data_IF_839046948504
#
_entry.id   IF_839046948504
#
_cell.length_a   1.000
_cell.length_b   1.000
_cell.length_c   1.000
_cell.angle_alpha   90.00
_cell.angle_beta   90.00
_cell.angle_gamma   90.00
#
_symmetry.space_group_name_H-M   'P 1'
#
loop_
_entity.id
_entity.type
_entity.pdbx_description
1 polymer ?
#
# COMPACT_ATOMS: atom_id res chain seq x y z
N UNK A 1 43.28 85.00 -2.69
CA UNK A 1 42.17 85.63 -1.91
C UNK A 1 41.23 84.68 -2.26
N UNK A 2 40.98 84.32 -1.92
CA UNK A 2 39.76 83.98 0.02
C UNK A 2 38.65 83.70 -1.03
N UNK A 3 37.26 82.87 0.05
CA UNK A 3 37.15 82.58 0.94
C UNK A 3 35.46 81.67 0.97
N UNK A 4 35.50 81.07 1.40
CA UNK A 4 33.74 80.61 2.61
C UNK A 4 32.47 79.97 1.65
N UNK A 5 32.54 78.84 2.37
CA UNK A 5 30.62 78.19 2.76
C UNK A 5 29.90 79.02 2.40
N UNK A 6 29.28 77.42 2.05
CA UNK A 6 28.06 76.66 2.92
C UNK A 6 27.94 75.51 3.12
N UNK A 7 27.78 74.49 3.67
CA UNK A 7 27.84 73.57 3.81
C UNK A 7 26.34 73.67 4.89
N UNK A 8 25.09 72.98 4.48
CA UNK A 8 24.47 71.76 5.76
C UNK A 8 23.21 72.55 6.08
N UNK A 9 21.78 71.73 5.14
CA UNK A 9 21.26 70.80 6.75
C UNK A 9 20.15 70.62 6.02
N UNK A 10 20.14 69.41 5.64
CA UNK A 10 19.07 68.26 5.03
C UNK A 10 18.64 67.29 5.84
N UNK A 11 19.54 66.35 6.52
CA UNK A 11 19.53 65.30 6.85
C UNK A 11 18.75 64.76 8.67
N UNK A 12 18.11 66.32 8.85
CA UNK A 12 17.33 66.11 10.07
C UNK A 12 16.34 64.97 9.69
N UNK A 13 15.23 65.77 8.64
CA UNK A 13 13.96 65.15 8.82
C UNK A 13 13.66 63.89 8.34
N UNK A 14 14.55 62.80 7.89
CA UNK A 14 13.98 61.30 7.31
C UNK A 14 14.69 60.55 8.41
N UNK A 15 15.49 60.61 9.17
CA UNK A 15 15.78 60.18 10.37
C UNK A 15 14.62 59.96 11.37
N UNK A 16 14.20 61.19 11.93
CA UNK A 16 12.94 60.95 12.75
C UNK A 16 11.82 60.22 12.16
N UNK A 17 11.59 60.33 11.06
CA UNK A 17 10.49 59.90 10.20
C UNK A 17 10.37 58.46 10.03
N UNK A 18 11.60 58.16 9.91
CA UNK A 18 11.38 56.55 9.85
C UNK A 18 11.93 55.76 10.98
N UNK A 19 12.46 56.34 12.27
CA UNK A 19 12.36 56.37 13.96
C UNK A 19 10.65 55.79 14.03
N UNK A 20 9.80 56.83 13.70
CA UNK A 20 8.34 56.97 13.78
C UNK A 20 7.62 55.58 13.29
N UNK A 21 8.26 55.60 11.79
CA UNK A 21 7.18 54.51 11.51
C UNK A 21 7.74 53.19 11.83
N UNK A 22 9.26 52.69 12.31
CA UNK A 22 9.53 51.70 13.02
C UNK A 22 8.89 51.56 14.25
N UNK A 23 8.99 52.40 14.85
CA UNK A 23 8.16 51.98 16.36
C UNK A 23 6.34 51.63 16.61
N UNK A 24 5.85 52.22 15.34
CA UNK A 24 4.32 51.90 15.06
C UNK A 24 4.10 50.45 14.10
N UNK A 25 5.07 49.97 13.22
CA UNK A 25 4.89 48.77 12.77
C UNK A 25 5.08 47.49 14.02
N UNK A 26 6.33 48.28 15.21
CA UNK A 26 6.63 47.10 16.12
C UNK A 26 5.30 47.07 16.66
N UNK A 27 4.40 48.12 16.90
CA UNK A 27 3.31 48.02 17.95
C UNK A 27 2.59 47.47 17.52
N UNK A 28 2.07 47.51 16.24
CA UNK A 28 1.07 46.40 15.19
C UNK A 28 1.26 45.23 15.23
N UNK A 29 2.51 44.75 14.96
CA UNK A 29 2.88 43.65 15.02
C UNK A 29 2.93 42.63 16.74
N UNK A 30 2.96 43.40 17.86
CA UNK A 30 2.77 43.25 19.02
C UNK A 30 1.27 43.20 19.25
N UNK A 31 0.64 43.83 18.74
CA UNK A 31 -0.94 43.99 19.04
C UNK A 31 -1.39 42.72 18.08
N UNK A 32 -0.84 42.54 17.04
CA UNK A 32 -1.43 41.50 16.66
C UNK A 32 -1.47 39.52 16.97
N UNK A 33 0.17 39.35 17.42
CA UNK A 33 0.51 38.69 18.10
C UNK A 33 -0.73 38.82 19.37
N UNK A 34 -0.71 39.36 20.32
CA UNK A 34 -1.54 39.64 21.44
C UNK A 34 -2.82 39.06 20.79
N UNK A 35 -3.24 39.40 19.85
CA UNK A 35 -4.95 39.14 19.51
C UNK A 35 -4.90 37.96 19.07
N UNK A 36 -3.67 36.95 18.36
CA UNK A 36 -3.44 35.71 18.04
C UNK A 36 -3.39 34.86 19.22
N UNK A 37 -2.35 35.20 20.03
CA UNK A 37 -2.72 34.84 21.58
C UNK A 37 -3.77 34.87 22.33
N UNK A 38 -4.70 35.65 22.54
CA UNK A 38 -5.90 35.67 23.14
C UNK A 38 -6.93 34.60 22.28
N UNK A 39 -7.32 35.03 20.87
CA UNK A 39 -7.86 33.91 20.19
C UNK A 39 -7.34 32.38 20.26
N UNK A 40 -6.04 32.34 20.88
CA UNK A 40 -5.69 30.78 20.66
C UNK A 40 -6.21 30.75 22.13
N UNK A 41 -5.96 31.28 22.88
CA UNK A 41 -6.85 31.08 24.43
C UNK A 41 -7.85 30.70 24.60
N UNK A 42 -8.57 31.57 24.06
CA UNK A 42 -10.12 31.09 23.88
C UNK A 42 -10.39 30.24 23.07
N UNK A 43 -9.97 29.56 21.90
CA UNK A 43 -10.07 27.89 21.40
C UNK A 43 -9.49 26.99 21.86
N UNK A 44 -9.26 27.00 23.29
CA UNK A 44 -8.25 26.07 23.71
C UNK A 44 -7.43 24.94 23.80
N UNK A 45 -6.63 26.09 22.65
CA UNK A 45 -5.34 25.55 22.02
C UNK A 45 -4.24 25.16 22.69
N UNK A 46 -4.21 25.75 24.23
CA UNK A 46 -3.24 25.72 25.65
C UNK A 46 -3.66 24.55 26.43
N UNK A 47 -4.78 24.07 26.22
CA UNK A 47 -5.27 23.38 27.42
C UNK A 47 -4.25 21.74 27.62
N UNK A 48 -3.68 21.98 28.54
CA UNK A 48 -2.70 20.26 28.71
C UNK A 48 -3.87 19.53 28.96
N UNK A 49 -3.23 18.01 28.29
CA UNK A 49 -4.24 17.09 28.62
C UNK A 49 -4.47 16.50 29.93
N UNK A 50 -5.50 16.66 30.41
CA UNK A 50 -5.99 15.92 31.72
C UNK A 50 -5.19 14.01 31.70
N UNK A 51 -4.09 14.07 32.68
CA UNK A 51 -3.78 12.85 33.41
C UNK A 51 -4.43 12.34 34.29
N UNK A 52 -5.06 11.38 33.42
CA UNK A 52 -5.74 10.86 33.81
C UNK A 52 -5.22 9.21 35.01
N UNK A 53 -5.45 9.58 36.10
CA UNK A 53 -4.83 8.66 37.12
C UNK A 53 -4.80 7.06 37.09
N UNK A 54 -4.21 6.56 37.45
CA UNK A 54 -4.26 5.07 37.80
C UNK A 54 -5.52 4.77 38.09
N UNK A 55 -5.64 3.41 37.61
CA UNK A 55 -6.48 2.53 38.19
C UNK A 55 -5.92 1.00 38.69
N UNK A 56 -5.62 0.95 40.08
CA UNK A 56 -5.40 0.08 40.84
C UNK A 56 -5.15 -1.53 40.36
N UNK A 57 -3.68 -2.38 40.49
CA UNK A 57 -3.60 -3.55 40.39
C UNK A 57 -4.02 -3.96 41.91
N UNK A 58 -4.58 -5.37 41.66
CA UNK A 58 -5.28 -5.87 43.15
C UNK A 58 -4.60 -6.92 42.54
N UNK A 59 -3.81 -7.58 43.71
CA UNK A 59 -3.38 -8.94 43.91
C UNK A 59 -4.17 -10.01 44.06
N UNK A 60 -3.50 -11.49 42.81
CA UNK A 60 -4.08 -12.46 44.08
C UNK A 60 -3.19 -13.39 43.15
N UNK A 61 -2.20 -13.91 43.83
CA UNK A 61 -1.80 -15.38 44.80
C UNK A 61 -1.96 -16.45 43.63
N UNK A 62 -1.08 -16.82 42.98
CA UNK A 62 -0.34 -18.23 42.70
C UNK A 62 0.29 -19.18 43.93
N UNK A 63 -0.54 -20.33 44.38
CA UNK A 63 -0.14 -21.24 44.38
C UNK A 63 -1.26 -22.90 45.11
N UNK A 64 -0.96 -23.82 44.71
CA UNK A 64 -1.52 -25.31 45.36
C UNK A 64 -2.44 -25.51 44.23
N UNK A 65 -2.98 -26.69 43.85
CA UNK A 65 -2.30 -27.98 43.56
C UNK A 65 -2.70 -28.97 42.37
N UNK A 66 -2.28 -29.66 41.86
CA UNK A 66 -1.94 -30.83 41.56
C UNK A 66 -3.27 -32.19 42.24
N UNK A 67 -3.18 -32.95 40.93
CA UNK A 67 -4.34 -34.16 41.10
C UNK A 67 -5.16 -34.04 39.66
N UNK A 68 -5.46 -35.00 39.10
CA UNK A 68 -5.22 -36.61 38.66
C UNK A 68 -5.36 -37.37 37.94
N UNK A 69 -4.54 -38.18 37.39
CA UNK A 69 -4.41 -39.05 35.70
C UNK A 69 -5.20 -39.99 35.96
N UNK A 70 -6.13 -40.18 35.08
CA UNK A 70 -6.41 -41.80 34.94
C UNK A 70 -7.18 -42.00 33.29
N UNK A 71 -5.97 -43.09 32.91
CA UNK A 71 -6.13 -43.95 31.44
C UNK A 71 -6.58 -45.36 32.12
N UNK A 72 -7.50 -45.88 31.70
CA UNK A 72 -7.64 -47.33 30.70
C UNK A 72 -9.11 -46.94 29.45
N UNK A 73 -9.17 -47.87 28.59
CA UNK A 73 -8.70 -48.26 27.76
C UNK A 73 -8.93 -49.10 26.46
N UNK A 74 -8.35 -49.21 25.68
CA UNK A 74 -8.84 -49.67 23.94
C UNK A 74 -8.60 -51.28 23.71
N UNK A 75 -9.46 -51.89 22.85
CA UNK A 75 -9.46 -51.53 21.47
C UNK A 75 -10.72 -52.24 20.68
N UNK A 76 -10.59 -51.67 19.37
CA UNK A 76 -11.04 -52.55 18.60
C UNK A 76 -10.63 -52.14 17.20
N UNK A 77 -10.38 -52.84 16.19
CA UNK A 77 -9.59 -52.99 14.98
C UNK A 77 -10.14 -53.43 13.53
N UNK A 78 -9.95 -52.74 12.44
CA UNK A 78 -10.10 -52.87 10.97
C UNK A 78 -9.46 -52.42 10.33
N UNK A 79 -8.76 -52.67 9.41
CA UNK A 79 -7.90 -52.79 8.07
C UNK A 79 -8.77 -51.70 7.41
N UNK A 80 -8.13 -51.39 6.22
CA UNK A 80 -8.74 -50.40 5.14
C UNK A 80 -9.22 -51.48 4.00
N UNK A 81 -10.36 -50.55 3.46
CA UNK A 81 -10.79 -50.89 2.14
C UNK A 81 -10.44 -50.05 1.28
N UNK A 82 -9.43 -49.67 -0.02
CA UNK A 82 -9.11 -49.18 -1.61
C UNK A 82 -10.32 -48.95 -2.09
N UNK A 83 -10.54 -47.57 -1.95
CA UNK A 83 -11.21 -46.97 -3.46
C UNK A 83 -10.57 -46.28 -4.21
N UNK A 84 -9.66 -47.13 -5.46
CA UNK A 84 -8.96 -46.19 -6.46
C UNK A 84 -9.88 -46.28 -7.68
N UNK A 85 -10.82 -45.66 -7.79
CA UNK A 85 -11.42 -45.36 -9.52
C UNK A 85 -10.90 -44.41 -10.42
N UNK A 86 -9.85 -43.94 -11.03
CA UNK A 86 -9.80 -44.26 -12.48
C UNK A 86 -10.03 -43.13 -13.19
N UNK A 87 -8.71 -42.45 -13.74
CA UNK A 87 -8.45 -42.01 -15.18
C UNK A 87 -8.84 -42.26 -16.14
N UNK A 88 -10.32 -42.08 -16.54
CA UNK A 88 -10.63 -42.19 -18.04
C UNK A 88 -9.86 -40.90 -18.99
N UNK A 89 -8.85 -41.36 -19.60
CA UNK A 89 -8.05 -40.50 -20.57
C UNK A 89 -9.03 -41.08 -22.17
N UNK A 90 -9.67 -39.79 -22.81
CA UNK A 90 -10.21 -40.56 -23.96
C UNK A 90 -9.91 -38.85 -24.89
N UNK A 91 -9.21 -38.99 -25.64
CA UNK A 91 -9.29 -38.07 -26.77
C UNK A 91 -9.63 -39.49 -28.04
N UNK A 92 -10.33 -38.40 -28.86
CA UNK A 92 -9.70 -37.88 -30.52
C UNK A 92 -10.11 -37.15 -31.02
N UNK A 93 -9.92 -36.22 -31.86
CA UNK A 93 -10.26 -35.91 -33.07
C UNK A 93 -10.22 -34.27 -33.34
N UNK A 94 -9.30 -33.87 -34.31
CA UNK A 94 -9.02 -33.00 -34.77
C UNK A 94 -10.48 -32.26 -35.35
N UNK A 95 -10.95 -30.92 -35.28
CA UNK A 95 -11.42 -30.40 -36.68
C UNK A 95 -11.01 -28.60 -36.40
N UNK A 96 -10.53 -28.44 -37.72
CA UNK A 96 -10.07 -26.75 -38.17
C UNK A 96 -11.20 -26.39 -38.23
N UNK A 97 -11.52 -25.31 -37.45
CA UNK A 97 -12.36 -24.38 -37.58
C UNK A 97 -12.00 -22.90 -37.09
N UNK A 98 -11.56 -22.12 -37.84
CA UNK A 98 -11.31 -20.85 -38.13
C UNK A 98 -11.68 -19.93 -37.01
N UNK A 99 -11.61 -18.95 -35.86
CA UNK A 99 -12.22 -18.18 -35.75
C UNK A 99 -11.15 -16.98 -34.95
N UNK A 100 -11.13 -16.32 -36.14
CA UNK A 100 -10.45 -14.78 -36.01
C UNK A 100 -11.52 -14.08 -35.16
N UNK A 101 -10.81 -13.72 -33.80
CA UNK A 101 -11.90 -12.27 -32.91
C UNK A 101 -11.13 -12.55 -31.89
N UNK A 102 -10.55 -11.46 -31.45
CA UNK A 102 -10.17 -10.52 -29.89
C UNK A 102 -8.50 -11.18 -29.51
N UNK A 103 -7.86 -10.79 -30.31
CA UNK A 103 -6.51 -10.28 -29.73
C UNK A 103 -7.29 -9.10 -28.42
N UNK A 104 -6.63 -9.75 -27.71
CA UNK A 104 -7.23 -8.61 -26.21
C UNK A 104 -5.95 -8.26 -26.02
N UNK A 105 -5.86 -7.02 -26.06
CA UNK A 105 -4.67 -5.57 -25.79
C UNK A 105 -3.74 -6.26 -24.96
N UNK A 106 -3.28 -7.06 -24.81
CA UNK A 106 -2.18 -7.12 -23.79
C UNK A 106 -1.03 -6.15 -23.73
N UNK A 107 -0.64 -5.21 -23.12
CA UNK A 107 0.42 -4.43 -23.65
C UNK A 107 1.99 -4.91 -23.82
N UNK A 108 2.29 -4.69 -25.48
CA UNK A 108 3.56 -5.42 -25.34
C UNK A 108 4.43 -5.49 -24.45
N UNK A 109 4.59 -6.91 -24.23
CA UNK A 109 6.21 -7.15 -22.87
C UNK A 109 6.79 -6.14 -23.04
N UNK A 110 7.45 -5.30 -22.21
CA UNK A 110 8.35 -4.32 -22.22
C UNK A 110 9.82 -5.27 -22.39
N UNK A 111 10.61 -5.02 -23.00
CA UNK A 111 11.80 -5.46 -22.95
C UNK A 111 12.96 -5.05 -21.96
N UNK A 112 13.12 -5.17 -20.65
CA UNK A 112 13.75 -4.64 -19.91
C UNK A 112 16.03 -4.84 -20.21
N UNK A 113 16.68 -4.26 -19.88
CA UNK A 113 17.86 -4.65 -20.33
C UNK A 113 18.60 -5.62 -18.89
N UNK A 114 18.46 -4.99 -17.70
CA UNK A 114 18.81 -5.72 -16.42
C UNK A 114 17.74 -6.12 -15.49
N UNK A 115 18.18 -7.13 -14.60
CA UNK A 115 16.70 -7.57 -14.11
C UNK A 115 16.95 -6.46 -12.69
N UNK A 116 15.21 -6.84 -12.32
CA UNK A 116 14.59 -6.22 -11.75
C UNK A 116 14.48 -4.59 -11.67
N UNK A 117 14.83 -4.42 -13.30
CA UNK A 117 14.09 -3.23 -14.32
C UNK A 117 12.33 -2.94 -13.89
N UNK A 118 11.89 -4.60 -14.20
CA UNK A 118 10.21 -4.65 -14.39
C UNK A 118 9.59 -4.63 -13.15
N UNK A 119 10.33 -4.90 -11.79
CA UNK A 119 9.85 -4.64 -11.21
C UNK A 119 9.75 -3.41 -10.17
N UNK A 120 10.66 -2.44 -10.60
CA UNK A 120 10.81 -1.24 -10.10
C UNK A 120 10.25 -0.22 -11.12
N UNK A 121 9.60 -0.43 -12.50
CA UNK A 121 8.62 -0.09 -13.12
C UNK A 121 7.28 -0.20 -13.00
N UNK A 122 6.99 -1.83 -12.35
CA UNK A 122 5.97 -1.88 -11.91
C UNK A 122 5.28 -1.34 -10.15
N UNK A 123 5.92 -1.17 -9.90
CA UNK A 123 6.08 -0.16 -8.52
C UNK A 123 5.65 0.96 -8.89
N UNK A 124 6.38 2.08 -9.58
CA UNK A 124 6.40 3.13 -10.22
C UNK A 124 4.86 3.68 -10.69
N UNK A 125 4.51 2.86 -11.88
CA UNK A 125 3.34 3.19 -12.45
C UNK A 125 2.15 2.90 -12.06
N UNK A 126 1.62 2.01 -11.14
CA UNK A 126 0.43 2.16 -10.88
C UNK A 126 0.17 3.89 -9.65
N UNK A 127 1.00 3.91 -8.88
CA UNK A 127 1.07 5.06 -8.02
C UNK A 127 0.87 6.47 -9.06
N UNK A 128 2.04 6.09 -9.91
CA UNK A 128 2.00 7.78 -10.77
C UNK A 128 0.86 7.91 -11.62
N UNK A 129 0.47 7.28 -12.28
CA UNK A 129 -0.58 7.29 -12.55
C UNK A 129 -2.31 8.08 -11.78
N UNK A 130 -1.69 7.08 -10.81
CA UNK A 130 -3.27 8.05 -9.65
C UNK A 130 -2.67 9.63 -9.24
N UNK A 131 -1.17 9.39 -9.18
CA UNK A 131 -0.90 11.13 -8.84
C UNK A 131 -0.89 11.94 -10.14
N UNK A 132 -0.68 11.15 -10.89
CA UNK A 132 0.18 12.45 -12.26
C UNK A 132 -1.68 12.60 -13.97
N UNK A 133 -1.79 11.65 -13.97
CA UNK A 133 -2.97 11.35 -14.78
C UNK A 133 -4.09 10.96 -14.60
N UNK A 134 -4.82 10.53 -13.57
CA UNK A 134 -6.00 10.44 -13.09
C UNK A 134 -6.75 11.67 -12.88
N UNK A 135 -7.92 11.43 -13.49
CA UNK A 135 -8.65 13.35 -13.68
C UNK A 135 -8.63 13.53 -11.77
N UNK A 136 -8.06 14.59 -11.61
CA UNK A 136 -7.92 15.20 -10.46
C UNK A 136 -6.54 15.11 -9.40
N UNK A 137 -5.95 14.03 -9.96
CA UNK A 137 -4.66 13.50 -9.22
C UNK A 137 -5.04 12.90 -7.98
N UNK A 138 -4.37 13.13 -7.57
CA UNK A 138 -3.97 12.58 -5.40
C UNK A 138 -5.41 13.04 -4.57
N UNK A 139 -6.28 12.33 -4.45
CA UNK A 139 -8.00 13.17 -4.08
C UNK A 139 -7.92 13.00 -2.30
N UNK A 140 -7.19 11.55 -1.98
CA UNK A 140 -7.32 11.83 -0.75
C UNK A 140 -6.88 13.00 0.38
N UNK A 141 -5.84 13.87 -0.23
CA UNK A 141 -5.61 14.86 0.38
C UNK A 141 -6.19 16.29 0.11
N UNK A 142 -7.36 16.37 -0.34
CA UNK A 142 -8.11 17.24 -0.54
C UNK A 142 -8.70 18.08 0.33
N UNK A 143 -8.98 19.06 0.55
CA UNK A 143 -9.94 19.62 1.39
C UNK A 143 -12.03 19.61 1.30
N UNK A 144 -11.98 19.49 -0.07
CA UNK A 144 -12.92 18.15 -0.55
C UNK A 144 -13.26 17.48 -0.95
N UNK A 145 -14.03 15.88 -0.30
CA UNK A 145 -13.69 14.82 -0.22
C UNK A 145 -14.85 14.37 -1.31
N UNK A 146 -15.34 14.59 -2.63
CA UNK A 146 -16.24 14.32 -3.20
C UNK A 146 -16.22 13.06 -4.03
N UNK A 147 -15.27 12.45 -3.51
CA UNK A 147 -15.13 10.94 -4.21
C UNK A 147 -14.53 9.82 -3.19
N UNK A 148 -15.35 9.39 -2.47
CA UNK A 148 -14.57 8.63 -1.78
C UNK A 148 -14.57 7.24 -2.40
N UNK A 149 -14.54 6.49 -2.99
CA UNK A 149 -14.65 5.39 -3.63
C UNK A 149 -13.07 5.55 -4.29
N UNK A 150 -12.84 6.44 -4.97
CA UNK A 150 -11.26 6.36 -5.91
C UNK A 150 -10.54 7.25 -4.53
N UNK A 151 -10.72 7.53 -3.70
CA UNK A 151 -9.53 7.62 -2.36
C UNK A 151 -9.01 6.55 -1.86
N UNK A 152 -10.55 5.70 -1.61
CA UNK A 152 -9.96 4.45 -1.04
C UNK A 152 -9.06 3.56 -2.04
N UNK A 153 -9.38 3.36 -3.60
CA UNK A 153 -9.04 3.16 -4.13
C UNK A 153 -7.42 3.23 -4.39
N UNK A 154 -7.15 4.67 -3.99
CA UNK A 154 -5.58 4.71 -3.96
C UNK A 154 -5.06 4.89 -2.96
N UNK A 155 -5.85 4.28 -1.63
CA UNK A 155 -5.30 3.71 -0.89
C UNK A 155 -4.83 2.22 -1.03
N UNK A 156 -5.62 1.57 -1.64
CA UNK A 156 -4.95 0.38 -1.66
C UNK A 156 -3.97 0.19 -2.28
N UNK A 157 -4.15 0.92 -3.80
CA UNK A 157 -2.47 1.34 -4.53
C UNK A 157 -1.76 1.56 -3.82
N UNK A 158 -1.28 2.78 -2.77
CA UNK A 158 -0.57 3.17 -2.17
C UNK A 158 0.16 2.15 -0.50
N UNK A 159 -0.58 1.36 -0.31
CA UNK A 159 -0.52 0.14 0.73
C UNK A 159 0.48 -1.04 -0.18
N UNK A 160 0.45 -1.55 -1.38
CA UNK A 160 0.52 -2.34 -2.23
C UNK A 160 2.20 -1.36 -2.32
N UNK A 161 2.02 -0.30 -2.79
CA UNK A 161 3.62 0.67 -3.22
C UNK A 161 4.66 0.34 -1.98
N UNK A 162 3.50 0.93 -0.57
CA UNK A 162 4.59 1.25 0.81
C UNK A 162 4.89 -0.26 1.11
N UNK A 163 4.28 -1.47 1.12
CA UNK A 163 5.08 -2.54 1.44
C UNK A 163 5.93 -3.58 0.42
N UNK A 164 6.04 -2.85 -0.99
CA UNK A 164 6.73 -3.41 -1.96
C UNK A 164 8.28 -2.49 -1.99
N UNK A 165 7.83 -1.11 -1.62
CA UNK A 165 9.46 -0.34 -1.33
C UNK A 165 10.03 -0.89 -0.22
N UNK A 166 9.46 -1.17 0.78
CA UNK A 166 10.04 -1.93 2.54
C UNK A 166 10.61 -3.08 1.62
N UNK A 167 10.24 -4.48 1.19
CA UNK A 167 10.47 -5.56 1.26
C UNK A 167 12.02 -5.33 -0.27
N UNK A 168 11.57 -4.26 -1.17
CA UNK A 168 12.70 -3.76 -2.47
C UNK A 168 13.95 -3.23 -1.03
N UNK A 169 13.66 -2.34 -0.46
CA UNK A 169 14.66 -1.69 0.07
C UNK A 169 15.90 -2.61 1.70
N UNK A 170 14.81 -3.53 1.66
CA UNK A 170 15.27 -4.55 2.81
C UNK A 170 16.14 -5.66 2.44
N UNK A 171 15.11 -6.17 1.31
CA UNK A 171 15.33 -7.75 0.86
C UNK A 171 16.18 -7.63 -0.29
N UNK A 172 15.30 -6.92 -1.39
CA UNK A 172 15.86 -7.47 -2.58
C UNK A 172 16.43 -6.45 -3.18
N UNK A 173 17.07 -5.42 -2.63
CA UNK A 173 18.45 -4.42 -3.28
C UNK A 173 19.55 -4.78 -2.85
N UNK A 174 19.80 -5.80 -1.94
CA UNK A 174 21.21 -6.24 -1.07
C UNK A 174 20.99 -7.92 -1.01
N UNK A 175 22.14 -8.32 -0.90
CA UNK A 175 23.05 -9.92 0.16
C UNK A 175 21.92 -10.57 0.78
N UNK A 176 22.49 -9.49 1.71
CA UNK A 176 22.35 -9.58 3.70
C UNK A 176 22.15 -8.87 4.37
N UNK A 177 21.89 -8.77 5.53
CA UNK A 177 21.26 -8.11 6.59
C UNK A 177 22.09 -6.65 6.84
N UNK A 178 23.80 -6.81 6.50
CA UNK A 178 24.60 -6.25 7.19
C UNK A 178 25.46 -5.14 6.18
N UNK A 179 25.31 -4.98 4.69
CA UNK A 179 25.12 -4.54 4.03
C UNK A 179 24.02 -2.66 3.80
N UNK A 180 25.32 -2.20 3.41
CA UNK A 180 24.32 -0.25 3.56
C UNK A 180 22.92 -0.53 2.41
N UNK A 181 21.95 0.50 2.67
CA UNK A 181 20.71 0.77 2.28
C UNK A 181 21.06 1.35 0.94
N UNK A 182 20.71 1.36 0.09
CA UNK A 182 20.43 1.92 -1.31
C UNK A 182 19.93 2.98 -0.74
N UNK A 183 20.52 4.71 -0.78
CA UNK A 183 19.93 5.85 -0.21
C UNK A 183 19.02 6.27 -0.73
N UNK A 184 18.59 5.84 -1.62
CA UNK A 184 17.55 6.45 -2.68
C UNK A 184 16.10 5.33 -2.83
N UNK A 185 16.04 4.03 -2.08
CA UNK A 185 15.32 3.27 -2.04
C UNK A 185 15.03 3.27 -0.66
N UNK A 186 15.74 3.81 0.50
CA UNK A 186 15.72 4.25 1.86
C UNK A 186 14.88 5.29 1.82
N UNK A 187 15.19 6.60 1.27
CA UNK A 187 14.35 7.84 0.80
C UNK A 187 12.88 7.33 0.51
N UNK A 188 12.68 6.66 -0.55
CA UNK A 188 11.46 6.48 -1.39
C UNK A 188 10.61 5.24 -0.22
N UNK A 189 11.46 4.82 0.83
CA UNK A 189 10.52 3.94 1.92
C UNK A 189 9.94 5.15 2.45
N UNK A 190 10.75 5.92 3.25
CA UNK A 190 10.03 6.83 3.68
C UNK A 190 9.52 8.15 3.63
N UNK A 191 9.34 8.19 2.20
CA UNK A 191 8.39 9.01 1.80
C UNK A 191 6.94 8.59 1.46
N UNK A 192 6.47 7.26 1.31
CA UNK A 192 6.02 6.46 0.71
C UNK A 192 5.09 6.48 2.56
N UNK A 193 5.80 6.80 3.18
CA UNK A 193 5.28 6.03 4.86
C UNK A 193 4.61 7.60 5.27
N UNK A 194 4.47 8.78 4.69
CA UNK A 194 3.68 9.62 5.32
C UNK A 194 2.25 9.52 4.74
N UNK A 195 1.63 10.03 5.99
CA UNK A 195 0.30 9.85 6.14
C UNK A 195 -0.64 10.42 5.17
N UNK A 196 -1.40 9.84 4.04
CA UNK A 196 -1.90 9.93 2.74
C UNK A 196 -3.32 11.17 3.01
N UNK A 197 -3.85 11.56 4.41
CA UNK A 197 -4.40 12.67 4.25
C UNK A 197 -4.11 13.87 4.82
N UNK A 198 -2.43 14.07 4.41
CA UNK A 198 -1.90 15.50 5.42
C UNK A 198 -1.52 16.58 4.12
N UNK A 199 -2.85 17.16 4.49
CA UNK A 199 -2.94 18.28 3.79
C UNK A 199 -1.56 19.20 3.45
N UNK A 200 -1.69 19.83 4.93
CA UNK A 200 -0.99 20.98 5.10
C UNK A 200 0.62 20.44 5.21
N UNK A 201 2.15 21.66 5.20
CA UNK A 201 3.46 20.58 5.26
C UNK A 201 4.15 20.10 5.79
N UNK A 202 4.46 19.07 5.25
CA UNK A 202 4.44 18.45 3.87
C UNK A 202 3.45 17.91 3.64
N UNK A 203 2.88 17.91 2.15
CA UNK A 203 1.48 17.53 1.60
C UNK A 203 2.39 15.93 1.03
N UNK A 204 1.09 15.11 0.71
CA UNK A 204 1.21 13.88 0.96
C UNK A 204 1.57 13.81 -0.40
N UNK A 205 1.14 14.28 -0.99
CA UNK A 205 0.91 14.14 -3.03
C UNK A 205 2.70 14.99 -3.57
N UNK A 206 3.50 15.71 -2.92
CA UNK A 206 4.58 16.17 -2.83
C UNK A 206 5.82 14.93 -2.68
N UNK A 207 5.58 14.43 -1.92
CA UNK A 207 6.56 13.30 -1.10
C UNK A 207 6.10 12.05 -1.58
N UNK A 208 5.03 11.65 -2.25
CA UNK A 208 4.75 10.24 -3.33
C UNK A 208 5.16 10.54 -4.66
N UNK A 209 5.44 11.92 -5.42
CA UNK A 209 5.93 12.07 -6.02
C UNK A 209 7.68 12.34 -5.91
N UNK A 210 8.06 12.79 -4.69
CA UNK A 210 9.69 12.68 -4.43
C UNK A 210 10.28 11.23 -4.04
N UNK A 211 9.18 10.10 -3.63
CA UNK A 211 9.48 8.81 -3.49
C UNK A 211 9.19 8.12 -4.88
N UNK A 212 8.59 8.58 -5.80
CA UNK A 212 8.91 8.20 -7.52
C UNK A 212 9.78 8.50 -7.72
N UNK A 213 10.40 9.71 -7.72
CA UNK A 213 11.45 10.06 -8.07
C UNK A 213 12.56 9.68 -7.72
N UNK A 214 12.88 8.62 -6.59
CA UNK A 214 14.22 8.14 -6.00
C UNK A 214 13.83 6.90 -6.16
N UNK A 215 12.75 5.61 -6.85
CA UNK A 215 12.64 4.96 -7.50
C UNK A 215 13.13 4.91 -8.49
N UNK A 216 12.65 6.27 -9.37
CA UNK A 216 13.62 6.52 -10.83
C UNK A 216 14.81 6.44 -11.03
N UNK A 217 15.45 6.91 -10.05
CA UNK A 217 17.14 7.03 -9.79
C UNK A 217 17.32 6.00 -9.71
N UNK A 218 17.23 5.30 -8.65
CA UNK A 218 17.67 3.48 -8.65
C UNK A 218 17.43 2.86 -9.55
N UNK A 219 16.04 3.04 -10.24
CA UNK A 219 15.97 2.24 -11.97
C UNK A 219 17.28 2.36 -13.07
N UNK A 220 17.38 3.59 -12.82
CA UNK A 220 18.45 4.43 -13.70
C UNK A 220 19.93 3.73 -13.41
N UNK A 221 19.89 3.55 -11.79
CA UNK A 221 21.21 3.04 -11.66
C UNK A 221 21.50 1.23 -11.87
N UNK A 222 20.03 0.94 -11.59
CA UNK A 222 19.96 -0.50 -12.34
C UNK A 222 20.49 -0.60 -13.60
N UNK A 223 19.89 -0.01 -14.79
CA UNK A 223 20.28 0.25 -16.22
C UNK A 223 21.76 0.27 -16.28
N UNK A 224 22.25 1.12 -15.62
CA UNK A 224 23.80 1.25 -15.85
C UNK A 224 24.62 -0.21 -14.95
N UNK A 225 24.00 -0.74 -14.48
CA UNK A 225 24.85 -1.50 -13.61
C UNK A 225 25.35 -0.99 -12.00
N UNK A 226 25.15 -0.06 -11.86
CA UNK A 226 25.22 0.89 -10.07
C UNK A 226 24.81 0.36 -9.04
N UNK A 227 23.77 -0.64 -9.14
CA UNK A 227 22.86 -1.02 -8.25
C UNK A 227 22.43 -2.24 -8.01
N UNK A 228 22.57 -3.24 -7.52
CA UNK A 228 22.09 -4.56 -7.56
C UNK A 228 20.66 -4.71 -6.87
N UNK A 229 20.17 -6.01 -8.05
CA UNK A 229 19.21 -6.75 -7.14
C UNK A 229 18.71 -8.21 -7.47
N UNK A 230 18.33 -8.47 -6.65
CA UNK A 230 18.83 -10.07 -5.67
C UNK A 230 17.72 -10.59 -6.44
N UNK A 231 17.54 -11.82 -7.39
CA UNK A 231 16.35 -12.47 -7.84
C UNK A 231 16.61 -14.18 -7.09
N UNK A 232 16.62 -14.06 -5.29
CA UNK A 232 17.04 -15.03 -5.13
C UNK A 232 15.16 -15.75 -4.58
N UNK A 233 15.33 -17.01 -3.75
CA UNK A 233 14.01 -16.99 -3.13
C UNK A 233 13.66 -16.71 -1.67
N UNK A 234 15.13 -16.48 -1.24
CA UNK A 234 15.07 -15.86 0.54
C UNK A 234 14.49 -14.52 0.37
N UNK A 235 14.95 -13.87 -0.78
CA UNK A 235 14.34 -12.26 -0.67
C UNK A 235 12.55 -12.68 -1.79
N UNK A 236 12.33 -13.37 -2.17
CA UNK A 236 11.06 -13.05 -3.01
C UNK A 236 10.23 -13.81 -2.19
N UNK A 237 10.62 -14.44 -1.29
CA UNK A 237 9.41 -15.05 -0.15
C UNK A 237 8.96 -14.10 0.98
N UNK A 238 9.77 -13.33 1.48
CA UNK A 238 9.27 -12.08 1.69
C UNK A 238 8.24 -11.06 1.73
N UNK A 239 8.48 -10.56 0.37
CA UNK A 239 7.74 -10.29 -1.03
C UNK A 239 6.47 -10.84 -1.00
N UNK A 240 6.16 -11.51 -1.29
CA UNK A 240 4.77 -12.61 -1.45
C UNK A 240 4.38 -13.33 -0.09
N UNK A 241 4.90 -13.26 1.02
CA UNK A 241 4.15 -13.07 2.55
C UNK A 241 3.41 -11.84 2.82
N UNK A 242 4.52 -10.87 2.28
CA UNK A 242 3.73 -9.24 2.74
C UNK A 242 2.33 -9.21 1.76
N UNK A 243 2.16 -9.82 0.59
CA UNK A 243 1.32 -9.75 0.23
C UNK A 243 0.16 -10.57 0.25
N UNK A 244 0.22 -11.86 0.80
CA UNK A 244 -0.54 -12.96 1.32
C UNK A 244 -1.39 -12.62 2.38
N UNK A 245 -0.39 -11.54 3.37
CA UNK A 245 -1.30 -10.94 4.38
C UNK A 245 -2.08 -9.76 4.44
N UNK A 246 -1.68 -9.34 2.88
CA UNK A 246 -2.47 -7.86 2.57
C UNK A 246 -3.94 -8.29 1.84
N UNK A 247 -3.12 -9.48 0.63
CA UNK A 247 -5.12 -9.64 0.60
C UNK A 247 -5.87 -10.55 1.33
N UNK A 248 -4.87 -11.24 2.51
CA UNK A 248 -6.00 -11.90 3.61
C UNK A 248 -7.37 -10.73 4.69
N UNK A 249 -6.13 -9.29 5.10
CA UNK A 249 -6.96 -8.54 5.20
C UNK A 249 -8.00 -8.08 4.61
N UNK A 250 -8.07 -8.00 2.75
CA UNK A 250 -8.77 -7.68 2.02
C UNK A 250 -9.83 -8.41 2.00
N UNK A 251 -9.35 -9.90 1.84
CA UNK A 251 -10.55 -11.14 2.32
C UNK A 251 -11.45 -10.73 3.32
N UNK A 252 -10.87 -10.81 4.84
CA UNK A 252 -11.96 -10.62 5.88
C UNK A 252 -12.89 -9.57 5.46
N UNK A 253 -11.92 -7.96 5.49
CA UNK A 253 -13.02 -7.17 5.31
C UNK A 253 -13.68 -6.71 4.19
N UNK A 254 -14.29 -8.16 3.21
CA UNK A 254 -14.69 -8.15 2.14
C UNK A 254 -15.81 -9.32 2.23
N UNK A 255 -15.98 -10.22 3.64
CA UNK A 255 -16.74 -11.01 3.90
C UNK A 255 -17.22 -10.81 5.06
N UNK A 256 -16.75 -10.16 6.12
CA UNK A 256 -17.33 -9.49 7.74
C UNK A 256 -18.39 -9.29 7.15
N UNK A 257 -19.28 -9.77 8.26
CA UNK A 257 -20.57 -9.13 8.32
C UNK A 257 -21.13 -8.28 9.39
N UNK A 258 -20.04 -8.17 10.59
CA UNK A 258 -20.16 -7.22 11.67
C UNK A 258 -18.46 -6.08 11.69
N UNK A 259 -18.98 -5.37 12.09
CA UNK A 259 -17.85 -4.61 12.50
C UNK A 259 -17.49 -4.85 13.46
N UNK A 260 -16.26 -4.34 14.11
CA UNK A 260 -15.58 -4.28 15.01
C UNK A 260 -16.46 -4.26 17.05
N UNK A 261 -17.45 -3.39 15.94
CA UNK A 261 -18.08 -2.64 17.50
C UNK A 261 -20.09 -3.48 17.48
N UNK A 262 -19.70 -4.79 16.49
CA UNK A 262 -20.88 -5.31 16.48
C UNK A 262 -22.06 -5.42 15.57
N UNK A 263 -22.08 -3.69 14.88
CA UNK A 263 -22.66 -3.13 14.20
C UNK A 263 -22.75 -3.70 12.83
N UNK A 264 -23.77 -3.90 11.67
CA UNK A 264 -23.61 -4.63 10.74
C UNK A 264 -22.94 -3.47 9.46
N UNK A 265 -22.08 -4.38 8.86
CA UNK A 265 -20.74 -3.13 7.46
C UNK A 265 -22.22 -2.37 6.87
N UNK A 266 -22.21 -0.96 7.47
CA UNK A 266 -22.58 -0.03 6.54
C UNK A 266 -22.66 -0.49 4.60
N UNK A 267 -23.49 0.49 3.59
CA UNK A 267 -23.27 0.34 2.87
C UNK A 267 -22.17 1.12 2.05
N UNK A 268 -21.65 2.11 2.70
CA UNK A 268 -20.59 3.09 2.71
C UNK A 268 -19.44 2.49 2.51
N UNK A 269 -19.45 1.99 3.98
CA UNK A 269 -18.01 0.61 4.23
C UNK A 269 -17.89 -0.56 3.93
N UNK A 270 -18.92 -0.94 3.52
CA UNK A 270 -19.07 -1.55 1.90
C UNK A 270 -18.17 -1.40 0.52
N UNK A 271 -19.06 -0.31 0.08
CA UNK A 271 -18.03 0.28 -0.96
C UNK A 271 -16.71 0.64 -1.26
N UNK A 272 -16.51 1.37 0.48
CA UNK A 272 -15.42 1.09 0.84
C UNK A 272 -14.06 0.11 0.58
N UNK A 273 -14.74 -0.70 1.32
CA UNK A 273 -13.70 -2.64 1.06
C UNK A 273 -13.53 -2.98 -0.35
N UNK A 274 -14.65 -2.98 -1.07
CA UNK A 274 -14.69 -3.26 -2.27
C UNK A 274 -13.84 -2.17 -3.18
N UNK A 275 -13.08 -0.69 -2.96
CA UNK A 275 -12.40 -0.14 -3.80
C UNK A 275 -11.14 -0.25 -3.16
N UNK A 276 -11.16 -0.23 -2.14
CA UNK A 276 -9.90 -1.08 -1.32
C UNK A 276 -8.92 -1.64 -1.95
N UNK A 277 -9.98 -3.10 -2.11
CA UNK A 277 -9.51 -4.55 -2.66
C UNK A 277 -9.15 -4.18 -4.22
N UNK A 278 -10.22 -3.77 -4.57
CA UNK A 278 -9.85 -3.35 -6.10
C UNK A 278 -8.19 -2.54 -6.49
N UNK A 279 -8.21 -2.04 -5.64
CA UNK A 279 -6.39 -1.10 -5.62
C UNK A 279 -5.46 -1.56 -5.36
N UNK A 280 -5.59 -2.56 -4.42
CA UNK A 280 -4.81 -3.78 -4.23
C UNK A 280 -4.75 -4.18 -5.08
N UNK A 281 -5.13 -5.19 -5.51
CA UNK A 281 -5.17 -6.14 -6.81
C UNK A 281 -4.83 -5.64 -8.15
N UNK A 282 -5.55 -4.35 -8.72
CA UNK A 282 -4.56 -3.68 -9.35
C UNK A 282 -3.13 -3.35 -9.18
N UNK A 283 -2.74 -3.04 -8.26
CA UNK A 283 -1.23 -2.71 -8.07
C UNK A 283 -0.51 -3.82 -7.63
N UNK A 284 -0.89 -5.14 -7.26
CA UNK A 284 -0.37 -6.25 -7.23
C UNK A 284 -0.39 -6.50 -8.64
N UNK A 285 -1.23 -6.39 -9.46
CA UNK A 285 -1.29 -7.58 -10.83
C UNK A 285 0.03 -7.10 -11.79
N UNK A 286 0.05 -5.72 -11.41
CA UNK A 286 1.62 -5.31 -11.86
C UNK A 286 2.67 -5.72 -11.68
N UNK A 287 2.88 -5.75 -10.25
CA UNK A 287 3.83 -6.39 -9.40
C UNK A 287 4.25 -7.28 -9.86
N UNK A 288 3.24 -8.40 -9.52
CA UNK A 288 3.51 -9.91 -9.68
C UNK A 288 3.61 -10.49 -11.73
N UNK A 289 3.11 -9.62 -12.50
CA UNK A 289 3.83 -9.88 -13.55
C UNK A 289 4.92 -9.59 -14.01
N UNK A 290 5.51 -8.48 -13.08
CA UNK A 290 7.30 -7.71 -13.45
C UNK A 290 7.85 -9.08 -12.30
N UNK A 291 7.24 -9.65 -11.22
CA UNK A 291 7.84 -10.44 -10.47
C UNK A 291 7.90 -12.22 -11.63
N UNK A 292 7.13 -12.52 -12.12
CA UNK A 292 7.05 -13.27 -13.15
C UNK A 292 8.17 -13.03 -14.58
N UNK A 293 8.65 -11.85 -14.53
CA UNK A 293 9.94 -11.34 -15.47
C UNK A 293 10.73 -11.42 -14.59
N UNK A 294 11.33 -10.82 -13.55
CA UNK A 294 12.64 -10.79 -13.00
C UNK A 294 12.78 -11.64 -12.48
N UNK A 295 12.03 -12.48 -11.88
CA UNK A 295 12.53 -14.06 -10.87
C UNK A 295 11.94 -15.15 -11.77
N UNK A 296 11.69 -15.21 -13.40
CA UNK A 296 11.33 -16.51 -13.91
C UNK A 296 12.42 -17.34 -13.29
N UNK A 297 13.78 -17.29 -13.73
CA UNK A 297 14.48 -18.20 -13.45
C UNK A 297 14.07 -19.53 -11.72
N UNK A 298 13.86 -18.41 -11.08
CA UNK A 298 14.04 -18.98 -9.54
C UNK A 298 12.35 -20.21 -9.70
N UNK A 299 11.84 -19.49 -10.22
CA UNK A 299 10.26 -19.96 -10.32
C UNK A 299 9.93 -20.77 -10.99
N UNK A 300 10.88 -20.85 -12.78
CA UNK A 300 10.58 -22.06 -13.02
C UNK A 300 11.34 -23.28 -12.37
N UNK A 301 12.49 -22.91 -12.16
CA UNK A 301 13.18 -23.95 -11.80
C UNK A 301 12.73 -24.68 -10.10
N UNK A 302 11.71 -23.96 -9.48
CA UNK A 302 10.78 -24.73 -8.74
C UNK A 302 9.64 -25.53 -9.16
N UNK A 303 9.11 -25.06 -10.59
CA UNK A 303 7.54 -25.11 -11.08
C UNK A 303 6.76 -24.87 -10.83
N UNK A 304 7.35 -23.28 -10.37
CA UNK A 304 5.94 -22.60 -9.48
C UNK A 304 5.23 -21.69 -10.76
N UNK A 305 5.87 -21.63 -12.24
CA UNK A 305 5.10 -20.69 -13.20
C UNK A 305 3.52 -20.92 -13.45
N UNK A 306 3.01 -21.86 -13.44
CA UNK A 306 1.70 -22.06 -13.04
C UNK A 306 1.15 -21.24 -11.93
N UNK A 307 1.63 -21.59 -10.99
CA UNK A 307 0.36 -21.35 -9.58
C UNK A 307 0.96 -19.68 -9.73
N UNK A 308 2.29 -19.05 -9.86
CA UNK A 308 2.19 -17.79 -10.36
C UNK A 308 1.31 -16.64 -11.49
N UNK A 309 1.07 -17.99 -12.32
CA UNK A 309 0.22 -17.30 -13.40
C UNK A 309 -1.35 -17.11 -12.62
N UNK A 310 -1.93 -18.03 -12.37
CA UNK A 310 -3.37 -18.00 -11.80
C UNK A 310 -3.63 -17.50 -10.30
N UNK A 311 -2.19 -16.67 -9.76
CA UNK A 311 -2.31 -15.66 -8.90
C UNK A 311 -2.14 -13.95 -9.61
N UNK A 312 -1.32 -14.01 -10.71
CA UNK A 312 -2.01 -12.72 -11.62
C UNK A 312 -3.56 -12.97 -12.20
N UNK A 313 -4.07 -14.14 -12.51
CA UNK A 313 -4.90 -13.96 -13.04
C UNK A 313 -6.07 -14.24 -12.50
N UNK A 314 -5.97 -14.19 -11.32
CA UNK A 314 -7.18 -14.28 -9.94
C UNK A 314 -7.29 -12.93 -9.37
N UNK A 315 -5.85 -11.65 -9.76
CA UNK A 315 -6.11 -10.49 -9.43
C UNK A 315 -6.48 -9.72 -10.71
N UNK A 316 -5.93 -10.04 -11.52
CA UNK A 316 -7.04 -9.40 -13.18
C UNK A 316 -8.45 -9.63 -13.27
N UNK A 317 -8.89 -10.79 -12.82
CA UNK A 317 -10.17 -11.21 -12.86
C UNK A 317 -11.03 -10.18 -11.96
N UNK A 318 -10.09 -9.67 -10.52
CA UNK A 318 -10.76 -8.59 -9.29
C UNK A 318 -10.36 -7.14 -10.52
N UNK A 319 -9.70 -6.81 -11.09
CA UNK A 319 -9.51 -5.30 -11.41
C UNK A 319 -10.95 -5.19 -12.34
N UNK A 320 -11.41 -6.23 -13.13
CA UNK A 320 -11.93 -6.65 -14.37
C UNK A 320 -13.56 -6.04 -13.57
N UNK A 321 -13.72 -6.46 -12.44
CA UNK A 321 -15.04 -6.14 -11.26
C UNK A 321 -15.48 -4.90 -11.18
N UNK A 322 -16.25 -4.10 -12.23
CA UNK A 322 -16.68 -2.64 -12.33
C UNK A 322 -17.74 -2.28 -12.29
N UNK A 323 -18.76 -2.59 -11.10
CA UNK A 323 -20.15 -2.14 -11.17
C UNK A 323 -20.12 -0.95 -11.22
N UNK A 324 -21.41 -0.26 -12.13
CA UNK A 324 -21.68 1.16 -11.44
C UNK A 324 -22.09 0.86 -9.75
N UNK A 325 -22.91 0.33 -9.25
CA UNK A 325 -23.12 0.45 -7.63
C UNK A 325 -23.16 -0.49 -6.99
N UNK A 326 -21.98 -0.33 -5.87
CA UNK A 326 -21.27 -1.44 -5.10
C UNK A 326 -22.78 -1.80 -4.08
N UNK A 327 -23.16 -3.13 -4.04
CA UNK A 327 -24.28 -3.62 -3.07
C UNK A 327 -23.98 -4.52 -2.70
N UNK A 328 -24.38 -4.63 -0.96
CA UNK A 328 -23.94 -5.59 -0.16
C UNK A 328 -25.23 -6.73 -0.01
N UNK A 329 -25.97 -7.19 -1.26
CA UNK A 329 -27.29 -7.88 -0.44
C UNK A 329 -26.40 -9.66 -0.12
N UNK A 330 -27.98 -10.00 0.24
CA UNK A 330 -27.69 -11.45 1.22
C UNK A 330 -27.16 -12.43 -0.22
N UNK A 331 -26.16 -13.37 0.22
CA UNK A 331 -26.04 -14.50 -0.62
C UNK A 331 -27.19 -15.36 -1.41
N UNK A 332 -28.18 -15.19 -1.12
CA UNK A 332 -29.57 -15.95 -1.25
C UNK A 332 -30.43 -14.75 -2.26
N UNK A 333 -29.97 -13.85 -2.65
CA UNK A 333 -30.74 -12.25 -2.69
C UNK A 333 -30.69 -12.87 -4.50
N UNK A 334 -31.61 -12.48 -5.05
CA UNK A 334 -32.31 -11.92 -6.28
C UNK A 334 -30.67 -10.64 -6.93
N UNK A 335 -30.36 -9.82 -5.92
CA UNK A 335 -29.28 -9.16 -6.19
C UNK A 335 -27.87 -9.25 -6.35
N UNK A 336 -27.02 -8.92 -7.07
CA UNK A 336 -25.08 -8.80 -6.98
C UNK A 336 -25.08 -8.61 -5.39
N UNK A 337 -24.26 -9.83 -4.34
CA UNK A 337 -23.35 -9.40 -3.31
C UNK A 337 -21.65 -8.95 -3.94
N UNK A 338 -21.44 -7.72 -4.51
CA UNK A 338 -20.61 -7.20 -4.92
C UNK A 338 -19.13 -7.47 -3.81
N UNK A 339 -19.39 -7.56 -2.47
CA UNK A 339 -18.50 -7.53 -2.02
C UNK A 339 -18.13 -9.39 -1.90
N UNK A 340 -18.81 -10.26 -1.92
CA UNK A 340 -18.75 -11.28 -2.28
C UNK A 340 -18.37 -11.91 -3.51
N UNK A 341 -18.45 -11.07 -4.63
CA UNK A 341 -17.85 -11.58 -6.05
C UNK A 341 -16.25 -10.61 -5.64
N UNK A 342 -16.34 -9.74 -5.48
CA UNK A 342 -14.72 -9.43 -5.20
C UNK A 342 -13.96 -9.86 -4.36
N UNK A 343 -14.34 -10.96 -3.41
CA UNK A 343 -13.72 -11.78 -2.46
C UNK A 343 -13.60 -13.13 -3.42
N UNK A 344 -14.19 -13.60 -3.82
CA UNK A 344 -13.93 -14.86 -4.62
C UNK A 344 -12.08 -14.60 -5.09
N UNK A 345 -12.20 -13.79 -6.06
CA UNK A 345 -10.81 -13.47 -6.69
C UNK A 345 -9.56 -13.44 -5.98
N UNK A 346 -10.06 -12.28 -5.03
CA UNK A 346 -9.23 -11.98 -3.89
C UNK A 346 -8.53 -13.49 -3.10
N UNK A 347 -9.46 -14.08 -2.66
CA UNK A 347 -9.35 -15.01 -2.06
C UNK A 347 -8.35 -16.40 -2.79
N UNK A 348 -8.75 -15.94 -3.95
CA UNK A 348 -8.23 -17.13 -4.88
C UNK A 348 -6.58 -16.81 -5.43
N UNK A 349 -6.25 -15.34 -5.89
CA UNK A 349 -4.89 -14.62 -5.63
C UNK A 349 -4.45 -15.17 -4.67
N UNK A 350 -4.82 -14.98 -3.15
CA UNK A 350 -3.95 -15.01 -1.77
C UNK A 350 -3.77 -16.68 -1.86
N UNK A 351 -4.52 -17.49 -2.40
CA UNK A 351 -4.58 -19.15 -2.08
C UNK A 351 -3.14 -19.68 -2.79
N UNK A 352 -3.28 -18.98 -3.88
CA UNK A 352 -2.23 -19.44 -5.05
C UNK A 352 -0.63 -18.57 -4.82
N UNK A 353 -0.23 -17.66 -3.99
CA UNK A 353 0.99 -17.09 -3.49
C UNK A 353 1.16 -17.84 -2.38
N UNK A 354 0.41 -18.04 -1.28
CA UNK A 354 -0.03 -18.89 -0.22
C UNK A 354 1.06 -20.12 -0.89
N UNK A 355 0.48 -20.88 -1.78
CA UNK A 355 1.27 -21.88 -2.55
C UNK A 355 2.31 -22.18 -3.18
N UNK A 356 2.36 -20.88 -3.96
CA UNK A 356 3.95 -20.53 -4.45
C UNK A 356 5.13 -20.09 -3.26
N UNK A 357 4.90 -19.69 -2.18
CA UNK A 357 5.39 -19.18 -1.28
C UNK A 357 6.04 -21.00 -0.73
N UNK A 358 4.98 -22.07 -0.58
CA UNK A 358 5.26 -23.31 0.01
C UNK A 358 6.29 -24.27 -1.39
N UNK A 359 5.95 -23.74 -2.11
CA UNK A 359 6.90 -24.29 -3.39
C UNK A 359 8.17 -23.87 -3.46
N UNK A 360 8.59 -22.69 -3.09
CA UNK A 360 9.13 -21.84 -3.43
C UNK A 360 10.58 -22.25 -1.60
N UNK A 361 10.17 -22.43 -1.45
CA UNK A 361 10.95 -22.91 0.83
C UNK A 361 10.74 -24.39 0.72
N UNK A 362 10.48 -25.42 -0.64
CA UNK A 362 11.45 -26.39 -0.17
C UNK A 362 12.50 -26.60 -1.52
#
# INVERSE_FOLDING_TARGET
>A
MEDFEKSGNEEGGQAGFKRFLTKRAIVGVLLTVVVLWIAGSMIGFFKKPKTQGQKEIAKSETEKAIGHITIPEKPHEASPEHVSLEQQQESPTETKSASKANETLHPAKRFFPAKGMAFVDALIKPLEYELKERFWGWRSNDLIRFTDNVNTFQLGVLEVTRRSSVILAERVSRTGSTEAFDKNLENAMNWFMIKPDKYWFPSAESKYKMGLEELRIYFKKLEKGEAAFYTRTDNLIPLLIAYEDLLGSCDENLVKQKEKNGQPVSYFMADDYFFYAKGVAGALLAILEAVQTDFNEIVESRKGTEVLHHAIESCLIATKIDPWMVTNSSLSSIFANHRANMAAPISHARFYIGVLIKILST
#
